data_IF_016891114420
#
_entry.id   IF_016891114420
#
_cell.length_a   1.000
_cell.length_b   1.000
_cell.length_c   1.000
_cell.angle_alpha   90.00
_cell.angle_beta   90.00
_cell.angle_gamma   90.00
#
_symmetry.space_group_name_H-M   'P 1'
#
loop_
_entity.id
_entity.type
_entity.pdbx_description
1 polymer ?
#
# COMPACT_ATOMS: atom_id res chain seq x y z
N UNK A 1 20.01 -38.28 -16.24
CA UNK A 1 19.77 -37.63 -15.28
C UNK A 1 18.60 -36.39 -15.84
N UNK A 2 17.70 -36.38 -15.15
CA UNK A 2 17.17 -35.19 -15.91
C UNK A 2 17.70 -34.15 -14.93
N UNK A 3 17.94 -32.87 -15.42
CA UNK A 3 18.44 -31.34 -13.91
C UNK A 3 16.72 -31.06 -13.63
N UNK A 4 17.21 -31.16 -12.24
CA UNK A 4 15.90 -31.14 -11.42
C UNK A 4 15.52 -29.52 -11.86
N UNK A 5 14.04 -29.19 -11.91
CA UNK A 5 13.02 -28.24 -12.36
C UNK A 5 13.72 -26.63 -11.53
N UNK A 6 14.92 -25.88 -12.33
CA UNK A 6 15.77 -24.98 -11.72
C UNK A 6 14.82 -23.32 -12.24
N UNK A 7 14.16 -23.84 -13.06
CA UNK A 7 13.59 -22.70 -13.20
C UNK A 7 12.08 -22.60 -12.27
N UNK A 8 11.61 -23.36 -12.20
CA UNK A 8 10.16 -23.87 -10.56
C UNK A 8 11.07 -23.26 -9.46
N UNK A 9 11.93 -23.45 -9.06
CA UNK A 9 12.12 -23.10 -7.99
C UNK A 9 12.88 -21.96 -7.97
N UNK A 10 13.28 -20.91 -8.91
CA UNK A 10 13.45 -19.48 -8.87
C UNK A 10 12.38 -18.97 -8.82
N UNK A 11 11.12 -19.59 -9.72
CA UNK A 11 9.85 -18.46 -9.80
C UNK A 11 9.13 -18.56 -8.48
N UNK A 12 9.36 -19.37 -7.90
CA UNK A 12 9.01 -19.77 -6.60
C UNK A 12 9.36 -18.79 -5.19
N UNK A 13 10.76 -18.49 -5.37
CA UNK A 13 11.58 -17.14 -4.32
C UNK A 13 11.34 -16.19 -4.70
N UNK A 14 10.73 -15.88 -6.29
CA UNK A 14 10.65 -14.45 -6.88
C UNK A 14 9.16 -14.10 -5.97
N UNK A 15 8.14 -15.04 -6.23
CA UNK A 15 7.22 -15.12 -5.60
C UNK A 15 7.01 -14.63 -4.19
N UNK A 16 7.58 -15.59 -3.81
CA UNK A 16 7.90 -15.65 -1.94
C UNK A 16 8.18 -14.60 -1.58
N UNK A 17 9.41 -13.89 -1.73
CA UNK A 17 9.78 -12.79 -1.56
C UNK A 17 9.05 -11.54 -1.79
N UNK A 18 7.86 -11.23 -3.09
CA UNK A 18 7.36 -10.35 -2.73
C UNK A 18 5.95 -10.40 -2.58
N UNK A 19 5.52 -11.84 -1.68
CA UNK A 19 4.26 -11.66 -1.42
C UNK A 19 4.77 -11.65 0.39
N UNK A 20 5.62 -12.13 1.01
CA UNK A 20 6.50 -11.86 1.72
C UNK A 20 6.72 -10.57 2.41
N UNK A 21 7.27 -9.64 1.51
CA UNK A 21 7.52 -7.97 2.34
C UNK A 21 6.35 -7.42 2.25
N UNK A 22 5.21 -7.71 0.94
CA UNK A 22 4.00 -7.38 0.77
C UNK A 22 3.26 -7.76 2.15
N UNK A 23 3.07 -9.03 2.43
CA UNK A 23 2.46 -9.31 3.48
C UNK A 23 3.00 -8.37 4.78
N UNK A 24 3.75 -8.83 4.96
CA UNK A 24 4.52 -7.95 5.71
C UNK A 24 4.21 -6.73 6.50
N UNK A 25 4.28 -5.75 5.46
CA UNK A 25 4.16 -4.44 4.93
C UNK A 25 1.97 -4.26 5.27
N UNK A 26 1.46 -5.15 4.72
CA UNK A 26 0.30 -5.13 4.82
C UNK A 26 -0.13 -5.55 6.40
N UNK A 27 0.49 -6.72 7.03
CA UNK A 27 -0.14 -6.78 8.38
C UNK A 27 0.62 -6.00 9.18
N UNK A 28 1.72 -5.20 8.89
CA UNK A 28 2.23 -3.82 9.80
C UNK A 28 1.61 -2.56 9.96
N UNK A 29 1.16 -2.73 8.78
CA UNK A 29 0.58 -1.44 8.93
C UNK A 29 -1.33 -1.42 8.87
N UNK A 30 -1.90 -2.59 9.50
CA UNK A 30 -3.05 -3.21 9.08
C UNK A 30 -3.06 -2.89 10.64
N UNK A 31 -2.34 -3.71 11.33
CA UNK A 31 -2.28 -3.43 13.07
C UNK A 31 -1.70 -2.31 13.76
N UNK A 32 -1.04 -1.62 12.69
CA UNK A 32 -1.19 0.04 13.96
C UNK A 32 -2.02 0.94 12.99
N UNK A 33 -2.91 0.56 11.71
CA UNK A 33 -3.65 1.57 11.21
C UNK A 33 -4.53 2.18 12.09
N UNK A 34 -4.99 4.05 12.16
CA UNK A 34 -5.38 4.27 12.85
C UNK A 34 -7.43 3.83 13.02
N UNK A 35 -7.80 3.93 14.59
CA UNK A 35 -8.82 3.28 14.66
C UNK A 35 -9.99 3.96 14.37
N UNK A 36 -9.80 5.88 14.37
CA UNK A 36 -10.59 6.76 13.24
C UNK A 36 -10.29 8.00 13.01
N UNK A 37 -10.46 9.22 13.65
CA UNK A 37 -9.72 9.86 12.80
C UNK A 37 -8.72 10.42 13.96
N UNK A 38 -7.46 11.41 13.74
CA UNK A 38 -6.58 11.61 14.09
C UNK A 38 -5.80 12.89 13.33
N UNK A 39 -5.25 13.76 13.99
CA UNK A 39 -4.47 14.75 13.67
C UNK A 39 -2.95 14.27 14.14
N UNK A 40 -2.64 13.17 14.18
CA UNK A 40 -0.97 12.02 14.22
C UNK A 40 -0.68 11.77 12.81
N UNK A 41 0.26 11.78 12.46
CA UNK A 41 1.04 11.96 11.00
C UNK A 41 0.90 12.84 10.20
N UNK A 42 0.68 14.14 10.74
CA UNK A 42 0.31 15.25 10.00
C UNK A 42 -1.02 15.17 9.24
N UNK A 43 -2.21 13.94 9.69
CA UNK A 43 -3.14 14.22 8.82
C UNK A 43 -4.25 14.90 8.87
N UNK A 44 -4.35 16.05 8.39
CA UNK A 44 -5.21 17.19 8.19
C UNK A 44 -6.59 16.75 7.22
N UNK A 45 -6.77 16.18 6.12
CA UNK A 45 -7.22 15.98 5.16
C UNK A 45 -8.58 14.69 5.61
N UNK A 46 -8.20 13.50 5.88
CA UNK A 46 -8.52 12.78 6.09
C UNK A 46 -10.24 12.25 6.38
N UNK A 47 -10.66 13.51 7.27
CA UNK A 47 -11.73 13.87 7.50
C UNK A 47 -12.41 14.38 6.51
N UNK A 48 -12.11 15.51 5.81
CA UNK A 48 -12.78 16.27 4.43
C UNK A 48 -12.90 14.97 3.31
N UNK A 49 -11.85 14.30 3.60
CA UNK A 49 -11.67 13.26 2.22
C UNK A 49 -12.72 12.40 2.51
N UNK A 50 -13.06 11.93 3.72
CA UNK A 50 -14.66 10.98 3.81
C UNK A 50 -15.56 11.31 3.76
N UNK A 51 -15.47 13.05 4.24
CA UNK A 51 -17.00 13.54 4.21
C UNK A 51 -17.33 14.20 2.66
N UNK A 52 -16.57 13.99 1.56
CA UNK A 52 -16.44 14.38 0.03
C UNK A 52 -16.91 13.08 -0.37
N UNK A 53 -16.21 12.26 -0.01
CA UNK A 53 -16.44 10.62 -0.31
C UNK A 53 -18.25 10.00 -0.07
N UNK A 54 -18.39 10.22 1.13
CA UNK A 54 -19.88 9.96 1.47
C UNK A 54 -20.66 10.50 1.13
N UNK A 55 -21.00 12.31 1.06
CA UNK A 55 -22.14 12.98 0.08
C UNK A 55 -21.92 13.20 -1.60
N UNK A 56 -20.74 12.57 -2.00
CA UNK A 56 -20.58 13.13 -3.15
C UNK A 56 -19.69 14.54 -3.60
N UNK A 57 -19.27 14.94 -2.50
CA UNK A 57 -18.33 16.47 -2.14
C UNK A 57 -17.40 16.60 -3.34
N UNK A 58 -16.56 17.05 -3.19
CA UNK A 58 -15.57 17.99 -3.68
C UNK A 58 -14.72 18.13 -2.18
N UNK A 59 -13.75 17.46 -1.92
CA UNK A 59 -12.36 17.68 -0.87
C UNK A 59 -11.84 19.33 -1.31
N UNK A 60 -11.09 19.86 -0.25
CA UNK A 60 -10.70 21.11 -0.81
C UNK A 60 -9.21 20.55 -2.18
N UNK A 61 -9.32 22.23 -2.62
CA UNK A 61 -7.83 22.00 -4.11
C UNK A 61 -6.99 20.93 -3.87
N UNK A 62 -6.27 19.93 -4.15
CA UNK A 62 -6.98 20.37 -6.01
C UNK A 62 -8.39 18.63 -5.79
N UNK A 63 -9.04 18.72 -4.88
CA UNK A 63 -9.89 17.59 -5.23
C UNK A 63 -10.09 16.51 -5.38
N UNK A 64 -9.02 15.71 -5.85
CA UNK A 64 -8.26 14.44 -6.27
C UNK A 64 -9.04 13.58 -6.75
N UNK A 65 -10.40 13.71 -7.35
CA UNK A 65 -11.03 12.96 -8.15
C UNK A 65 -10.91 11.62 -8.15
N UNK A 66 -9.83 10.68 -8.65
CA UNK A 66 -9.19 9.63 -8.54
C UNK A 66 -9.30 9.09 -7.45
N UNK A 67 -8.61 10.08 -6.21
CA UNK A 67 -8.52 9.21 -4.80
C UNK A 67 -10.08 8.80 -4.34
N UNK A 68 -11.58 10.19 -4.84
CA UNK A 68 -12.82 10.27 -4.23
C UNK A 68 -13.27 8.69 -4.58
N UNK A 69 -13.34 9.15 -5.45
CA UNK A 69 -13.74 7.40 -6.68
C UNK A 69 -13.57 6.18 -6.25
N UNK A 70 -12.37 6.20 -5.81
CA UNK A 70 -11.86 4.73 -4.98
C UNK A 70 -12.45 4.58 -3.71
N UNK A 71 -12.20 5.94 -2.84
CA UNK A 71 -12.81 5.58 -1.61
C UNK A 71 -13.95 5.25 -1.50
N UNK A 72 -14.81 5.99 -2.09
CA UNK A 72 -16.46 6.00 -2.73
C UNK A 72 -16.72 4.13 -2.69
N UNK A 73 -15.54 3.76 -3.71
CA UNK A 73 -16.23 2.37 -4.22
C UNK A 73 -15.59 1.23 -2.87
N UNK A 74 -14.68 1.91 -2.08
CA UNK A 74 -14.17 1.00 -1.13
C UNK A 74 -15.03 0.88 0.15
N UNK A 75 -15.15 2.29 0.43
CA UNK A 75 -16.60 2.70 1.99
C UNK A 75 -17.41 2.08 1.30
N UNK A 76 -18.25 1.44 -0.02
CA UNK A 76 -19.22 0.79 -0.43
C UNK A 76 -18.79 -0.66 0.23
N UNK A 77 -18.24 -1.01 -0.61
CA UNK A 77 -17.57 -2.79 -0.50
C UNK A 77 -17.53 -3.14 1.01
N UNK A 78 -16.34 -2.21 2.15
CA UNK A 78 -16.20 -2.10 3.38
C UNK A 78 -17.30 -2.39 4.02
N UNK A 79 -18.00 -1.14 3.79
CA UNK A 79 -19.45 -1.63 4.08
C UNK A 79 -20.26 -2.34 4.86
N UNK A 80 -20.27 -3.32 3.43
CA UNK A 80 -20.71 -4.81 3.54
C UNK A 80 -20.29 -5.55 4.02
N UNK A 81 -18.69 -5.79 3.59
CA UNK A 81 -17.78 -6.63 4.84
C UNK A 81 -17.59 -6.55 5.86
N UNK A 82 -17.27 -5.32 6.55
CA UNK A 82 -16.93 -5.13 7.91
C UNK A 82 -18.33 -4.28 8.40
N UNK A 83 -19.45 -4.43 8.28
CA UNK A 83 -20.22 -3.96 9.21
C UNK A 83 -20.70 -3.46 10.51
N UNK A 84 -20.85 -2.38 10.79
CA UNK A 84 -21.22 -1.57 11.63
C UNK A 84 -19.30 -1.03 12.10
N UNK A 85 -18.56 -0.86 11.38
CA UNK A 85 -17.20 -0.60 11.71
C UNK A 85 -16.86 1.27 11.76
N UNK A 86 -16.20 1.71 12.01
CA UNK A 86 -16.23 3.48 11.88
C UNK A 86 -15.57 3.32 10.28
N UNK A 87 -16.14 4.64 10.09
CA UNK A 87 -15.64 4.87 8.84
C UNK A 87 -14.38 5.49 7.79
N UNK A 88 -13.54 5.77 9.35
CA UNK A 88 -12.92 6.33 9.08
C UNK A 88 -11.35 5.48 9.40
N UNK A 89 -11.49 4.72 10.08
CA UNK A 89 -11.15 2.93 10.20
C UNK A 89 -11.01 2.31 8.28
N UNK A 90 -12.27 2.28 7.95
CA UNK A 90 -12.28 1.37 6.77
C UNK A 90 -11.54 2.73 5.77
N UNK A 91 -11.56 3.98 5.61
CA UNK A 91 -10.65 4.96 5.42
C UNK A 91 -9.22 4.46 5.14
N UNK A 92 -8.76 4.24 6.19
CA UNK A 92 -7.58 4.25 6.70
C UNK A 92 -7.00 2.94 5.87
N UNK A 93 -7.72 1.75 5.86
CA UNK A 93 -7.73 0.45 5.13
C UNK A 93 -7.20 0.75 3.23
N UNK A 94 -8.00 1.98 3.43
CA UNK A 94 -7.74 1.98 1.29
C UNK A 94 -5.94 2.16 1.72
N UNK A 95 -5.55 2.74 2.40
CA UNK A 95 -4.04 3.44 2.46
C UNK A 95 -3.34 1.92 2.52
N UNK A 96 -3.40 1.23 3.68
CA UNK A 96 -3.36 0.26 3.71
C UNK A 96 -2.74 -0.69 2.99
N UNK A 97 -3.57 -0.88 2.17
CA UNK A 97 -3.61 -1.74 0.74
C UNK A 97 -2.79 -0.81 0.03
N UNK A 98 -2.91 0.40 -0.62
CA UNK A 98 -1.91 1.25 -1.47
C UNK A 98 -0.37 0.83 -0.82
N UNK A 99 -0.17 1.15 0.18
CA UNK A 99 1.06 1.53 1.02
C UNK A 99 1.72 -0.07 0.58
N UNK A 100 1.21 -0.91 0.83
CA UNK A 100 1.28 -2.52 1.17
C UNK A 100 2.06 -2.78 -0.63
N UNK A 101 0.73 -2.40 -1.60
CA UNK A 101 1.02 -2.64 -2.97
C UNK A 101 2.38 -2.06 -3.37
N UNK A 102 2.37 -1.14 -2.48
CA UNK A 102 3.83 -0.09 -3.42
C UNK A 102 4.94 -0.73 -2.55
N UNK A 103 5.01 -1.34 -1.36
CA UNK A 103 6.40 -2.26 -1.12
C UNK A 103 6.20 -3.37 -2.20
N UNK A 104 5.68 -4.19 -2.40
CA UNK A 104 5.16 -5.32 -3.20
C UNK A 104 5.94 -4.40 -4.96
N UNK A 105 5.86 -3.85 -5.51
CA UNK A 105 5.59 -3.28 -6.84
C UNK A 105 7.34 -2.38 -6.39
N UNK A 106 7.48 -1.99 -5.38
CA UNK A 106 9.03 -1.76 -5.29
C UNK A 106 10.06 -2.61 -4.76
N UNK A 107 9.75 -3.97 -4.81
CA UNK A 107 10.48 -5.16 -4.42
C UNK A 107 10.69 -5.51 -5.63
N UNK A 108 9.56 -5.53 -6.59
CA UNK A 108 9.60 -5.96 -7.81
C UNK A 108 10.82 -5.42 -9.26
N UNK A 109 10.72 -3.75 -8.78
CA UNK A 109 11.33 -2.34 -9.59
C UNK A 109 12.53 -2.55 -9.19
N UNK A 110 13.17 -2.93 -7.84
CA UNK A 110 14.32 -3.30 -7.31
C UNK A 110 15.28 -4.57 -7.87
N UNK A 111 14.06 -5.97 -8.12
CA UNK A 111 14.72 -6.68 -8.46
C UNK A 111 15.13 -6.39 -10.13
N UNK A 112 14.20 -5.90 -10.84
CA UNK A 112 14.66 -5.53 -12.37
C UNK A 112 15.86 -5.00 -12.24
N UNK A 113 15.98 -3.95 -11.31
CA UNK A 113 17.87 -2.81 -11.03
C UNK A 113 18.70 -3.88 -11.05
N UNK A 114 18.68 -4.34 -9.90
CA UNK A 114 19.71 -5.55 -9.41
C UNK A 114 19.53 -6.92 -10.11
N UNK A 115 19.27 -7.04 -11.62
CA UNK A 115 18.98 -8.62 -12.20
C UNK A 115 20.33 -8.84 -12.32
N UNK A 116 21.55 -8.07 -12.39
CA UNK A 116 22.85 -8.62 -12.64
C UNK A 116 23.45 -9.17 -10.90
N UNK A 117 22.50 -8.66 -10.23
CA UNK A 117 23.60 -9.70 -8.62
C UNK A 117 22.83 -11.09 -8.55
N UNK A 118 23.79 -11.91 -8.11
CA UNK A 118 23.05 -13.08 -8.25
C UNK A 118 22.04 -13.01 -6.96
N UNK A 119 22.16 -12.14 -6.10
CA UNK A 119 21.56 -11.74 -4.55
C UNK A 119 20.48 -10.57 -4.99
N UNK A 120 20.20 -10.54 -5.86
CA UNK A 120 19.01 -9.11 -6.68
C UNK A 120 17.61 -9.21 -5.72
N UNK A 121 16.82 -10.68 -5.70
CA UNK A 121 15.63 -11.16 -4.86
C UNK A 121 16.27 -11.18 -3.43
N UNK A 122 16.92 -11.37 -2.41
CA UNK A 122 17.76 -10.79 -1.54
C UNK A 122 17.42 -9.05 -0.96
N UNK A 123 18.56 -8.63 -1.87
CA UNK A 123 18.30 -7.05 -1.85
C UNK A 123 16.97 -6.45 -2.21
N UNK A 124 16.63 -7.12 -3.34
CA UNK A 124 15.02 -6.31 -3.66
C UNK A 124 14.11 -6.68 -2.04
N UNK A 125 14.35 -7.49 -1.52
CA UNK A 125 13.29 -7.88 -0.48
C UNK A 125 13.74 -7.12 0.44
N UNK A 126 14.95 -6.78 1.25
CA UNK A 126 15.40 -5.69 2.02
C UNK A 126 14.91 -4.37 1.85
N UNK A 127 15.12 -3.94 0.44
CA UNK A 127 14.29 -2.49 -0.36
C UNK A 127 13.05 -2.40 0.06
N UNK A 128 12.46 -3.56 -0.06
CA UNK A 128 10.71 -3.90 0.34
C UNK A 128 10.14 -3.08 1.47
N UNK A 129 11.62 -4.17 2.44
CA UNK A 129 10.68 -4.09 4.25
C UNK A 129 11.58 -2.68 4.61
N UNK A 130 13.03 -1.92 3.98
CA UNK A 130 13.15 -0.76 4.37
C UNK A 130 11.86 0.48 3.90
N UNK A 131 11.53 0.15 2.80
CA UNK A 131 10.53 1.18 2.28
C UNK A 131 9.08 0.86 3.60
N UNK A 132 8.84 -0.05 3.78
CA UNK A 132 7.97 -0.72 5.04
C UNK A 132 7.84 0.19 6.26
N UNK A 133 9.37 -0.03 6.59
CA UNK A 133 9.54 0.15 7.90
C UNK A 133 9.92 2.08 7.89
N UNK A 134 9.95 2.94 6.81
CA UNK A 134 10.12 3.73 6.68
C UNK A 134 9.22 5.25 7.46
N UNK A 135 9.64 5.75 8.43
CA UNK A 135 8.93 6.58 9.24
C UNK A 135 8.08 7.52 8.29
N UNK A 136 8.55 8.02 6.82
CA UNK A 136 7.34 8.76 6.36
C UNK A 136 6.15 7.66 5.12
N UNK A 137 6.74 6.38 4.70
CA UNK A 137 5.36 5.96 4.25
C UNK A 137 4.97 5.07 4.87
N UNK A 138 5.27 4.94 6.15
CA UNK A 138 4.32 4.09 7.19
C UNK A 138 3.76 4.88 7.99
N UNK A 139 4.11 6.28 8.39
CA UNK A 139 3.34 7.08 8.54
C UNK A 139 2.00 7.50 7.99
N UNK A 140 1.96 7.37 6.65
CA UNK A 140 0.75 7.82 5.93
C UNK A 140 -0.02 6.61 5.62
N UNK A 141 0.70 5.35 5.78
CA UNK A 141 -0.48 4.00 5.45
C UNK A 141 -1.27 3.78 6.75
N UNK A 142 -0.85 4.19 7.94
CA UNK A 142 -2.27 4.27 8.53
C UNK A 142 -3.26 5.54 8.99
N UNK A 143 -3.38 6.03 8.17
CA UNK A 143 -3.78 7.34 7.94
C UNK A 143 -5.35 7.17 6.78
N UNK A 144 -6.23 8.37 6.67
CA UNK A 144 -6.96 8.30 5.39
C UNK A 144 -6.46 9.43 5.08
N UNK A 145 -5.40 9.19 3.55
CA UNK A 145 -4.47 10.53 2.85
C UNK A 145 -4.79 10.04 1.58
N UNK A 146 -4.21 10.76 0.68
CA UNK A 146 -4.05 10.44 -0.77
C UNK A 146 -2.48 9.79 -0.80
N UNK A 147 -1.94 10.31 0.38
CA UNK A 147 -0.38 9.81 -0.21
C UNK A 147 0.09 8.54 -0.25
N UNK A 148 -0.73 7.65 0.27
CA UNK A 148 -0.34 6.27 0.28
C UNK A 148 -1.09 5.46 -1.30
N UNK A 149 -1.75 6.54 -1.99
CA UNK A 149 -1.89 6.30 -3.24
C UNK A 149 -0.94 6.25 -4.37
N UNK A 150 -0.75 7.93 -3.48
CA UNK A 150 0.89 8.25 -4.63
C UNK A 150 2.24 7.31 -4.27
N UNK A 151 2.23 7.04 -3.34
CA UNK A 151 3.16 5.70 -3.43
C UNK A 151 3.47 4.55 -4.31
N UNK A 152 2.15 4.15 -4.21
CA UNK A 152 1.70 3.04 -5.47
C UNK A 152 1.76 3.36 -6.73
N UNK A 153 1.54 4.74 -7.03
CA UNK A 153 1.76 5.30 -8.26
C UNK A 153 3.15 5.39 -8.44
N UNK A 154 3.88 6.40 -7.44
CA UNK A 154 5.20 6.54 -7.57
C UNK A 154 6.09 5.46 -7.89
N UNK A 155 6.09 4.17 -7.16
CA UNK A 155 6.48 2.81 -7.37
C UNK A 155 6.08 2.12 -8.51
N UNK A 156 4.67 2.01 -9.17
CA UNK A 156 4.38 1.87 -10.20
C UNK A 156 4.99 2.62 -11.70
N UNK A 157 5.67 3.48 -11.53
CA UNK A 157 6.26 4.47 -12.69
C UNK A 157 7.83 4.46 -12.74
N UNK A 158 8.64 3.78 -11.06
CA UNK A 158 9.64 2.84 -11.37
C UNK A 158 9.54 1.78 -12.38
N UNK A 159 9.17 1.41 -13.08
CA UNK A 159 8.54 0.31 -13.55
C UNK A 159 9.12 0.58 -15.49
N UNK A 160 8.35 2.09 -15.56
CA UNK A 160 8.23 2.37 -16.83
C UNK A 160 9.77 3.07 -17.53
#
# INVERSE_FOLDING_TARGET
MTQPNTLSTSLWHRRLTMTAATGFAFFLYLLTAAPGLTWAHHGADGGELLAAAVTNGVPHPPGYPLYIVLLQGWLWLTGILFPNTDIAWRGSLLSVVCAAGSVGVTVRVAAYFLRKSERSWLWAGLTGVAWSVAPLPWSQALITEVYALHMLFVALLGWA
#
